data_IF_542931419819
#
_entry.id   IF_542931419819
#
_cell.length_a   1.000
_cell.length_b   1.000
_cell.length_c   1.000
_cell.angle_alpha   90.00
_cell.angle_beta   90.00
_cell.angle_gamma   90.00
#
_symmetry.space_group_name_H-M   'P 1'
#
loop_
_entity.id
_entity.type
_entity.pdbx_description
1 polymer ?
#
# COMPACT_ATOMS: atom_id res chain seq x y z
N UNK A 1 -2.23 12.70 14.40
CA UNK A 1 -3.15 11.66 13.31
C UNK A 1 -2.05 11.16 12.48
N UNK A 2 -1.16 11.92 11.54
CA UNK A 2 -0.06 11.66 10.37
C UNK A 2 1.26 10.85 10.73
N UNK A 3 1.57 11.48 12.23
CA UNK A 3 2.63 11.04 12.82
C UNK A 3 2.76 9.63 13.52
N UNK A 4 1.70 9.60 14.38
CA UNK A 4 1.11 8.23 14.72
C UNK A 4 1.24 6.91 13.27
N UNK A 5 0.38 7.36 12.76
CA UNK A 5 0.27 6.75 11.44
C UNK A 5 1.55 5.80 11.10
N UNK A 6 2.67 7.02 10.31
CA UNK A 6 4.00 6.51 10.52
C UNK A 6 4.76 5.93 11.16
N UNK A 7 4.38 6.19 12.66
CA UNK A 7 5.35 5.27 13.64
C UNK A 7 4.67 3.82 14.06
N UNK A 8 3.61 3.16 13.20
CA UNK A 8 3.16 1.58 13.32
C UNK A 8 3.05 1.47 11.89
N UNK A 9 3.52 2.33 10.70
CA UNK A 9 4.01 1.54 9.43
C UNK A 9 4.70 -0.12 9.37
N UNK A 10 4.17 -1.02 8.81
CA UNK A 10 4.68 -2.21 8.58
C UNK A 10 5.20 -3.05 9.73
N UNK A 11 4.34 -2.39 10.71
CA UNK A 11 4.18 -3.58 12.08
C UNK A 11 2.65 -3.72 12.56
N UNK A 12 3.07 -5.06 12.83
CA UNK A 12 1.81 -5.72 13.20
C UNK A 12 1.22 -5.47 14.42
N UNK A 13 -0.30 -4.22 14.22
CA UNK A 13 -1.09 -4.14 15.41
C UNK A 13 -2.46 -4.98 15.53
N UNK A 14 -2.30 -5.48 16.94
CA UNK A 14 -3.43 -6.31 17.44
C UNK A 14 -4.75 -5.84 17.33
N UNK A 15 -5.89 -6.69 16.98
CA UNK A 15 -6.83 -6.79 17.33
C UNK A 15 -7.89 -7.33 18.69
N UNK A 16 -8.83 -6.53 18.82
CA UNK A 16 -9.78 -7.15 19.85
C UNK A 16 -9.99 -8.65 19.59
N UNK A 17 -9.90 -9.38 18.75
CA UNK A 17 -9.98 -10.80 17.87
C UNK A 17 -8.74 -11.60 18.20
N UNK A 18 -8.89 -12.42 18.81
CA UNK A 18 -7.84 -13.24 19.11
C UNK A 18 -6.89 -13.69 17.58
N UNK A 19 -5.88 -13.83 17.41
CA UNK A 19 -4.77 -14.40 16.11
C UNK A 19 -4.93 -13.49 15.13
N UNK A 20 -6.19 -12.30 15.29
CA UNK A 20 -6.05 -11.31 13.81
C UNK A 20 -5.15 -10.11 14.45
N UNK A 21 -4.46 -9.80 13.56
CA UNK A 21 -3.61 -8.46 13.44
C UNK A 21 -3.47 -7.68 12.18
N UNK A 22 -3.73 -6.38 11.50
CA UNK A 22 -3.64 -5.80 10.46
C UNK A 22 -2.17 -4.77 10.58
N UNK A 23 -1.60 -4.64 9.58
CA UNK A 23 -0.81 -3.70 9.51
C UNK A 23 -0.73 -2.77 8.06
N UNK A 24 -0.28 -1.77 8.32
CA UNK A 24 -0.44 -0.58 7.58
C UNK A 24 0.82 -0.59 6.59
N UNK A 25 0.50 -0.89 5.23
CA UNK A 25 1.61 -0.92 4.14
C UNK A 25 1.48 0.36 3.54
N UNK A 26 2.52 1.16 2.57
CA UNK A 26 2.77 1.76 1.99
C UNK A 26 3.51 1.46 0.74
N UNK A 27 3.20 1.61 -0.46
CA UNK A 27 4.29 2.29 -1.59
C UNK A 27 5.36 3.09 -1.34
N UNK A 28 6.73 2.06 -1.15
CA UNK A 28 7.60 3.29 -1.05
C UNK A 28 8.18 3.31 -2.70
N UNK A 29 8.32 4.55 -2.89
CA UNK A 29 8.92 4.68 -4.57
C UNK A 29 10.85 5.17 -4.14
N UNK A 30 11.61 4.72 -5.08
CA UNK A 30 12.81 5.10 -5.10
C UNK A 30 13.28 5.90 -4.60
N UNK A 31 12.85 7.42 -4.52
CA UNK A 31 12.94 8.61 -3.71
C UNK A 31 13.12 8.89 -2.73
N UNK A 32 12.56 7.75 -1.76
CA UNK A 32 12.60 8.09 -0.58
C UNK A 32 13.02 6.58 -0.33
N UNK A 33 14.13 5.82 -0.68
CA UNK A 33 14.93 5.56 -0.36
C UNK A 33 16.80 6.25 0.66
N UNK A 34 16.24 6.66 1.41
CA UNK A 34 17.34 7.36 2.47
C UNK A 34 18.40 6.23 2.89
N UNK A 35 18.22 4.61 2.90
CA UNK A 35 18.73 3.89 2.90
C UNK A 35 18.86 2.65 1.76
N UNK A 36 20.01 2.03 2.07
CA UNK A 36 20.54 1.37 1.26
C UNK A 36 19.85 -0.49 0.79
N UNK A 37 19.14 -0.46 1.63
CA UNK A 37 18.42 -1.77 1.57
C UNK A 37 16.85 -1.41 1.32
N UNK A 38 17.05 -2.68 -0.19
CA UNK A 38 15.60 -2.67 -0.26
C UNK A 38 14.74 -4.05 0.24
N UNK A 39 14.43 -3.67 1.75
CA UNK A 39 14.50 -4.84 2.27
C UNK A 39 13.48 -5.87 1.90
N UNK A 40 13.44 -7.09 1.99
CA UNK A 40 12.85 -8.13 1.13
C UNK A 40 11.61 -7.75 1.43
N UNK A 41 10.90 -7.49 2.95
CA UNK A 41 9.40 -7.22 3.19
C UNK A 41 8.75 -5.90 2.46
N UNK A 42 9.88 -5.29 1.61
CA UNK A 42 9.31 -3.76 0.86
C UNK A 42 8.81 -4.68 -0.13
N UNK A 43 9.86 -5.59 -0.79
CA UNK A 43 9.57 -6.43 -1.89
C UNK A 43 7.63 -7.12 -2.20
N UNK A 44 7.93 -7.77 -0.54
CA UNK A 44 6.43 -8.67 -0.02
C UNK A 44 5.40 -6.98 -0.20
N UNK A 45 5.78 -6.52 0.13
CA UNK A 45 4.20 -5.40 0.65
C UNK A 45 4.08 -4.75 -0.93
N UNK A 46 4.92 -4.66 -2.23
CA UNK A 46 4.89 -4.53 -3.76
C UNK A 46 3.96 -5.18 -4.22
N UNK A 47 4.64 -6.90 -3.96
CA UNK A 47 3.22 -8.10 -4.35
C UNK A 47 2.01 -8.10 -4.00
N UNK A 48 2.02 -7.24 -2.64
CA UNK A 48 0.40 -7.61 -1.58
C UNK A 48 -0.18 -5.84 -2.78
N UNK A 49 0.13 -5.15 -2.61
CA UNK A 49 -0.43 -3.78 -3.55
C UNK A 49 -0.90 -4.71 -4.81
N UNK A 50 -0.17 -4.95 -5.55
CA UNK A 50 -0.18 -5.54 -7.01
C UNK A 50 -1.18 -6.77 -6.83
N UNK A 51 -1.35 -7.30 -6.09
CA UNK A 51 -2.51 -8.12 -5.61
C UNK A 51 -3.54 -7.48 -5.05
N UNK A 52 -3.66 -6.56 -4.32
CA UNK A 52 -4.84 -5.45 -3.98
C UNK A 52 -5.33 -4.87 -4.88
N UNK A 53 -4.58 -4.07 -6.32
CA UNK A 53 -5.34 -3.83 -7.17
C UNK A 53 -5.99 -4.78 -8.18
N UNK A 54 -5.40 -6.28 -8.31
CA UNK A 54 -5.82 -7.14 -8.87
C UNK A 54 -7.24 -7.67 -8.49
N UNK A 55 -7.80 -7.60 -7.19
CA UNK A 55 -8.72 -7.89 -6.89
C UNK A 55 -9.72 -6.67 -7.09
N UNK A 56 -9.47 -5.84 -6.98
CA UNK A 56 -10.46 -4.36 -7.05
C UNK A 56 -10.71 -3.90 -8.62
N UNK A 57 -9.41 -4.49 -9.36
CA UNK A 57 -10.35 -4.69 -11.08
C UNK A 57 -11.41 -5.80 -11.41
N UNK A 58 -11.19 -6.63 -10.66
CA UNK A 58 -12.17 -8.22 -10.59
C UNK A 58 -13.85 -7.55 -9.82
N UNK A 59 -13.56 -6.54 -8.70
CA UNK A 59 -14.59 -6.47 -8.06
C UNK A 59 -15.38 -5.12 -8.71
N UNK A 60 -14.45 -4.06 -9.14
CA UNK A 60 -15.11 -3.35 -9.61
C UNK A 60 -14.64 -2.21 -10.81
N UNK A 61 -15.41 -1.46 -11.62
CA UNK A 61 -15.06 -0.75 -12.96
C UNK A 61 -13.82 -0.21 -12.31
N UNK A 62 -13.04 0.21 -13.00
CA UNK A 62 -12.09 1.30 -13.03
C UNK A 62 -12.13 2.36 -13.14
N UNK A 63 -12.12 3.70 -12.20
CA UNK A 63 -12.51 4.66 -12.24
C UNK A 63 -10.89 5.50 -13.14
N UNK A 64 -11.24 6.25 -14.56
CA UNK A 64 -10.04 6.64 -15.10
C UNK A 64 -10.47 8.23 -14.94
N UNK A 65 -9.35 8.95 -14.55
CA UNK A 65 -9.07 10.16 -14.70
C UNK A 65 -8.64 10.83 -15.86
N UNK A 66 -10.00 11.61 -16.48
CA UNK A 66 -10.10 12.52 -17.70
C UNK A 66 -9.28 13.08 -17.91
N UNK A 67 -8.08 13.90 -17.30
CA UNK A 67 -7.08 14.80 -17.18
C UNK A 67 -5.99 13.82 -17.55
N UNK A 68 -5.76 13.11 -16.89
CA UNK A 68 -4.23 12.35 -17.10
C UNK A 68 -4.48 10.67 -17.81
N UNK A 69 -5.64 10.11 -17.87
CA UNK A 69 -6.00 9.10 -18.36
C UNK A 69 -5.46 7.73 -17.44
N UNK A 70 -5.50 8.45 -16.18
CA UNK A 70 -4.68 7.11 -15.04
C UNK A 70 -5.93 6.29 -14.46
N UNK A 71 -5.93 5.30 -14.04
CA UNK A 71 -6.71 4.56 -12.87
C UNK A 71 -6.28 5.01 -11.64
N UNK A 72 -7.65 5.90 -10.71
CA UNK A 72 -7.70 6.56 -9.97
C UNK A 72 -7.08 5.74 -8.36
N UNK A 73 -7.57 4.08 -8.79
CA UNK A 73 -7.58 3.18 -7.68
C UNK A 73 -5.76 2.61 -7.45
N UNK A 74 -5.37 2.81 -9.18
CA UNK A 74 -4.03 2.26 -9.26
C UNK A 74 -3.17 3.48 -8.30
N UNK A 75 -3.26 4.76 -8.51
CA UNK A 75 -2.95 6.04 -8.14
C UNK A 75 -3.18 5.97 -6.64
N UNK A 76 -4.15 5.57 -5.47
CA UNK A 76 -4.47 5.51 -4.85
C UNK A 76 -3.67 4.86 -3.65
N UNK A 77 -3.11 3.06 -4.72
CA UNK A 77 -2.15 2.16 -3.78
C UNK A 77 -1.25 2.45 -4.40
N UNK A 78 -0.64 3.32 -4.88
CA UNK A 78 0.94 3.51 -5.29
C UNK A 78 1.20 4.74 -5.04
N UNK A 79 0.26 5.33 -4.22
CA UNK A 79 0.21 7.10 -3.94
C UNK A 79 1.59 7.64 -5.01
N UNK A 80 0.60 7.61 -6.37
CA UNK A 80 1.10 8.20 -7.32
C UNK A 80 0.93 9.59 -7.71
#
# INVERSE_FOLDING_TARGET
IFNHLHKIMGKPNLTPVNGLSWTILRYVNDSHKNDNSVSETMIEFQNKISIALDVLHECFLPVIEDRTGSDVVSDILFNR
#
